data_IF_080570508586
#
_entry.id   IF_080570508586
#
_cell.length_a   1.000
_cell.length_b   1.000
_cell.length_c   1.000
_cell.angle_alpha   90.00
_cell.angle_beta   90.00
_cell.angle_gamma   90.00
#
_symmetry.space_group_name_H-M   'P 1'
#
loop_
_entity.id
_entity.type
_entity.pdbx_description
1 polymer ?
#
# COMPACT_ATOMS: atom_id res chain seq x y z
N UNK A 1 -16.99 -13.77 -0.77
CA UNK A 1 -16.97 -12.25 -1.74
C UNK A 1 -16.00 -12.37 -3.09
N UNK A 2 -14.57 -13.19 -3.05
CA UNK A 2 -14.00 -13.50 -3.99
C UNK A 2 -14.04 -14.35 -5.09
N UNK A 3 -15.18 -15.11 -4.93
CA UNK A 3 -16.02 -16.23 -5.55
C UNK A 3 -16.36 -15.61 -6.67
N UNK A 4 -16.07 -16.41 -8.09
CA UNK A 4 -16.84 -16.17 -8.82
C UNK A 4 -16.57 -14.74 -9.79
N UNK A 5 -15.26 -14.15 -8.94
CA UNK A 5 -14.88 -12.29 -9.60
C UNK A 5 -13.77 -12.47 -10.65
N UNK A 6 -13.94 -11.55 -11.55
CA UNK A 6 -12.47 -11.31 -11.96
C UNK A 6 -12.01 -10.01 -11.46
N UNK A 7 -10.64 -10.39 -11.05
CA UNK A 7 -10.09 -9.64 -10.37
C UNK A 7 -9.02 -8.97 -11.09
N UNK A 8 -8.19 -7.95 -11.33
CA UNK A 8 -7.02 -7.57 -11.86
C UNK A 8 -6.80 -6.12 -10.80
N UNK A 9 -4.69 -6.62 -11.05
CA UNK A 9 -3.95 -6.14 -10.17
C UNK A 9 -2.79 -5.51 -10.92
N UNK A 10 -2.88 -4.17 -10.95
CA UNK A 10 -1.76 -3.67 -11.60
C UNK A 10 -0.77 -3.36 -10.37
N UNK A 11 0.59 -3.26 -11.28
CA UNK A 11 1.73 -4.02 -10.45
C UNK A 11 1.95 -4.94 -10.10
N UNK A 12 1.11 -6.22 -10.52
CA UNK A 12 1.22 -7.54 -9.93
C UNK A 12 2.53 -8.62 -10.24
N UNK A 13 3.33 -7.83 -10.55
CA UNK A 13 4.59 -8.76 -10.73
C UNK A 13 5.73 -8.39 -9.21
N UNK A 14 5.07 -7.11 -8.63
CA UNK A 14 5.69 -6.88 -7.48
C UNK A 14 5.69 -7.98 -6.10
N UNK A 15 6.25 -7.36 -5.21
CA UNK A 15 6.15 -8.14 -4.37
C UNK A 15 5.11 -8.55 -3.26
N UNK A 16 4.47 -7.63 -3.13
CA UNK A 16 3.11 -7.41 -3.09
C UNK A 16 1.83 -8.27 -4.03
N UNK A 17 2.29 -7.60 -5.02
CA UNK A 17 1.24 -9.17 -6.32
C UNK A 17 1.26 -10.04 -6.31
N UNK A 18 2.87 -10.19 -6.45
CA UNK A 18 2.81 -12.03 -6.28
C UNK A 18 2.32 -12.66 -4.83
N UNK A 19 2.29 -11.96 -3.71
CA UNK A 19 1.51 -12.55 -2.24
C UNK A 19 0.22 -12.44 -2.32
N UNK A 20 -0.45 -11.39 -2.72
CA UNK A 20 -1.83 -11.05 -3.44
C UNK A 20 -2.14 -11.91 -3.91
N UNK A 21 -1.72 -12.34 -5.64
CA UNK A 21 -2.55 -13.33 -6.03
C UNK A 21 -2.15 -15.27 -5.59
N UNK A 22 -1.05 -15.21 -4.92
CA UNK A 22 -0.93 -16.85 -4.13
C UNK A 22 -1.68 -16.44 -3.25
N UNK A 23 -2.17 -15.67 -2.18
CA UNK A 23 -3.05 -15.51 -1.48
C UNK A 23 -4.80 -15.75 -2.32
N UNK A 24 -5.01 -15.19 -3.16
CA UNK A 24 -6.35 -15.39 -3.66
C UNK A 24 -6.54 -16.75 -4.19
N UNK A 25 -5.64 -17.13 -5.01
CA UNK A 25 -5.61 -18.23 -5.61
C UNK A 25 -5.58 -19.78 -4.47
N UNK A 26 -5.28 -19.41 -3.21
CA UNK A 26 -5.20 -20.85 -1.95
C UNK A 26 -6.38 -20.48 -1.28
N UNK A 27 -7.17 -19.30 -1.23
CA UNK A 27 -8.42 -18.98 -0.20
C UNK A 27 -8.97 -18.70 -1.03
N UNK A 28 -9.20 -18.39 -2.36
CA UNK A 28 -10.96 -18.58 -3.00
C UNK A 28 -11.34 -18.61 -4.37
N UNK A 29 -12.06 -19.12 -5.03
CA UNK A 29 -12.93 -19.43 -6.20
C UNK A 29 -12.77 -18.21 -7.40
N UNK A 30 -11.64 -17.21 -6.84
CA UNK A 30 -11.91 -16.35 -7.58
C UNK A 30 -12.11 -16.78 -9.19
N UNK A 31 -12.89 -16.34 -10.32
CA UNK A 31 -13.13 -16.55 -11.67
C UNK A 31 -11.88 -16.56 -12.50
N UNK A 32 -11.45 -15.27 -12.50
CA UNK A 32 -9.93 -15.01 -12.90
C UNK A 32 -9.22 -13.89 -12.24
N UNK A 33 -7.79 -14.05 -12.38
CA UNK A 33 -7.12 -12.97 -11.99
C UNK A 33 -5.70 -12.51 -13.02
N UNK A 34 -6.17 -11.48 -13.64
CA UNK A 34 -5.31 -10.19 -14.19
C UNK A 34 -4.04 -9.51 -13.58
N UNK A 35 -3.20 -10.47 -13.83
CA UNK A 35 -1.71 -8.97 -13.65
C UNK A 35 -1.55 -8.31 -14.57
N UNK A 36 -1.42 -7.21 -14.19
CA UNK A 36 -1.23 -6.21 -15.11
C UNK A 36 0.12 -5.39 -14.56
N UNK A 37 1.10 -5.47 -15.78
CA UNK A 37 2.57 -4.59 -15.29
C UNK A 37 2.98 -4.84 -16.48
N UNK A 38 4.31 -3.72 -16.15
CA UNK A 38 5.30 -3.26 -17.74
C UNK A 38 5.89 -4.72 -18.05
N UNK A 39 6.47 -5.35 -17.17
CA UNK A 39 7.90 -6.35 -17.04
C UNK A 39 7.54 -7.54 -17.44
N UNK A 40 7.81 -8.03 -19.60
CA UNK A 40 7.63 -9.15 -19.34
C UNK A 40 8.35 -10.39 -19.17
N UNK A 41 9.41 -9.81 -18.79
CA UNK A 41 10.28 -11.35 -17.86
C UNK A 41 9.88 -11.84 -16.76
N UNK A 42 9.31 -10.82 -15.49
CA UNK A 42 8.63 -10.71 -14.08
C UNK A 42 7.34 -11.72 -14.69
N UNK A 43 6.38 -11.62 -15.80
CA UNK A 43 5.10 -11.47 -16.23
C UNK A 43 5.58 -13.51 -16.57
N UNK A 44 6.84 -13.80 -17.09
CA UNK A 44 6.48 -15.23 -17.99
C UNK A 44 7.18 -15.76 -16.19
N UNK A 45 8.20 -15.44 -15.56
CA UNK A 45 8.32 -16.09 -14.18
C UNK A 45 7.07 -16.39 -13.30
N UNK A 46 6.25 -15.76 -13.38
CA UNK A 46 5.20 -15.56 -12.68
C UNK A 46 4.01 -16.55 -13.13
N UNK A 47 3.85 -16.71 -14.45
CA UNK A 47 3.35 -17.25 -15.01
C UNK A 47 3.65 -19.32 -14.85
N UNK A 48 4.92 -18.91 -14.89
CA UNK A 48 5.42 -20.43 -14.52
C UNK A 48 5.49 -20.79 -12.77
N UNK A 49 5.76 -19.80 -11.87
CA UNK A 49 5.53 -20.01 -10.72
C UNK A 49 4.08 -20.24 -10.08
N UNK A 50 3.18 -20.37 -10.72
CA UNK A 50 1.47 -20.00 -10.71
C UNK A 50 0.96 -20.90 -11.31
N UNK A 51 1.49 -20.84 -12.73
CA UNK A 51 0.74 -22.20 -13.39
C UNK A 51 -0.64 -22.97 -13.45
N UNK A 52 -2.15 -21.51 -13.03
CA UNK A 52 -2.88 -21.42 -12.78
C UNK A 52 -4.23 -21.06 -13.54
N UNK A 53 -5.00 -22.41 -14.23
CA UNK A 53 -5.54 -21.51 -15.16
C UNK A 53 -6.61 -20.12 -14.98
N UNK A 54 -6.91 -19.86 -14.11
CA UNK A 54 -7.70 -18.36 -13.46
C UNK A 54 -6.47 -17.10 -13.93
N UNK A 55 -5.25 -17.43 -14.45
CA UNK A 55 -4.29 -16.37 -14.62
C UNK A 55 -4.51 -15.90 -15.80
N UNK A 56 -4.30 -14.72 -15.91
CA UNK A 56 -4.20 -13.78 -16.85
C UNK A 56 -3.06 -12.95 -16.78
N UNK A 57 -2.45 -12.83 -17.64
CA UNK A 57 -0.87 -11.76 -17.95
C UNK A 57 -1.45 -10.98 -19.17
N UNK A 58 -1.32 -9.26 -18.50
CA UNK A 58 -1.75 -8.26 -19.26
C UNK A 58 -0.20 -7.23 -19.68
N UNK A 59 0.53 -7.18 -20.23
CA UNK A 59 1.67 -5.92 -20.54
C UNK A 59 0.92 -4.88 -20.93
N UNK A 60 1.25 -4.09 -20.26
CA UNK A 60 1.00 -2.67 -20.45
C UNK A 60 1.16 -1.45 -19.04
N UNK A 61 0.96 -0.35 -19.27
CA UNK A 61 1.59 0.82 -18.73
C UNK A 61 0.28 1.48 -18.01
N UNK A 62 0.56 1.88 -16.71
CA UNK A 62 -0.84 2.57 -16.22
C UNK A 62 -0.96 4.02 -16.99
N UNK A 63 0.16 4.21 -17.09
CA UNK A 63 0.21 5.63 -18.13
C UNK A 63 -0.82 5.40 -19.63
N UNK A 64 -0.78 4.53 -19.60
CA UNK A 64 -1.36 3.79 -21.15
C UNK A 64 -3.21 3.35 -20.89
N UNK A 65 -4.03 4.78 -20.88
CA UNK A 65 -5.53 4.53 -20.37
C UNK A 65 -5.87 3.42 -21.82
N UNK A 66 -5.76 3.55 -22.58
CA UNK A 66 -6.36 2.40 -23.74
C UNK A 66 -6.63 1.34 -23.72
N UNK A 67 -4.73 1.14 -23.19
CA UNK A 67 -4.50 -0.33 -22.93
C UNK A 67 -4.74 -0.66 -21.36
N UNK A 68 -4.90 0.20 -19.99
CA UNK A 68 -5.81 -0.19 -18.93
C UNK A 68 -7.59 -0.53 -19.82
N UNK A 69 -8.19 0.08 -20.70
CA UNK A 69 -9.23 -0.21 -20.89
C UNK A 69 -9.69 -1.46 -21.32
N UNK A 70 -8.89 -1.59 -22.23
CA UNK A 70 -8.96 -3.35 -22.56
C UNK A 70 -8.66 -4.41 -21.55
N UNK A 71 -7.33 -4.27 -20.61
CA UNK A 71 -7.21 -5.40 -19.22
C UNK A 71 -8.74 -5.15 -17.98
N UNK A 72 -9.25 -3.98 -18.40
CA UNK A 72 -10.43 -4.15 -17.08
C UNK A 72 -11.57 -4.31 -18.13
N UNK A 73 -11.95 -4.77 -19.04
CA UNK A 73 -13.05 -4.72 -19.91
C UNK A 73 -13.53 -6.77 -19.15
N UNK A 74 -14.51 -6.51 -18.18
CA UNK A 74 -15.12 -7.55 -17.39
C UNK A 74 -14.61 -7.72 -15.98
N UNK A 75 -13.93 -7.05 -16.05
CA UNK A 75 -13.14 -6.94 -14.58
C UNK A 75 -14.36 -6.29 -13.36
N UNK A 76 -14.56 -7.20 -12.46
CA UNK A 76 -15.38 -6.90 -11.33
C UNK A 76 -14.54 -6.03 -9.79
N UNK A 77 -13.45 -6.44 -9.69
CA UNK A 77 -12.48 -5.48 -8.87
C UNK A 77 -11.27 -5.80 -9.13
N UNK A 78 -10.51 -4.13 -8.80
CA UNK A 78 -9.10 -3.44 -9.21
C UNK A 78 -8.56 -3.40 -8.16
N UNK A 79 -7.41 -4.34 -8.21
CA UNK A 79 -6.01 -3.84 -6.96
C UNK A 79 -5.11 -2.82 -7.78
N UNK A 80 -5.28 -1.69 -6.82
CA UNK A 80 -3.90 -0.30 -7.81
C UNK A 80 -2.72 -0.68 -7.13
N UNK A 81 -1.78 -1.20 -7.19
CA UNK A 81 -0.66 -1.36 -6.44
C UNK A 81 0.37 -1.14 -8.02
N UNK A 82 0.54 -0.49 -8.61
CA UNK A 82 1.38 0.00 -9.32
C UNK A 82 1.69 1.23 -8.85
N UNK A 83 3.31 1.47 -9.01
CA UNK A 83 4.09 2.85 -8.43
C UNK A 83 5.52 2.64 -8.64
N UNK A 84 5.89 3.90 -8.61
CA UNK A 84 7.70 4.06 -8.38
C UNK A 84 7.39 4.76 -6.64
N UNK A 85 8.34 4.35 -6.05
CA UNK A 85 8.22 4.36 -4.69
C UNK A 85 9.67 4.62 -3.95
N UNK A 86 11.08 4.93 -4.65
CA UNK A 86 12.34 4.63 -4.47
C UNK A 86 12.31 6.04 -4.31
N UNK A 87 12.77 6.89 -3.05
CA UNK A 87 12.47 8.24 -2.98
C UNK A 87 13.49 8.89 -3.66
N UNK A 88 15.20 8.11 -3.96
CA UNK A 88 16.01 9.18 -4.39
C UNK A 88 16.27 8.97 -6.14
N UNK A 89 15.33 7.97 -6.74
CA UNK A 89 14.76 8.04 -7.69
C UNK A 89 13.86 9.15 -8.36
N UNK A 90 12.76 9.16 -7.74
CA UNK A 90 11.63 10.11 -7.78
C UNK A 90 11.81 10.99 -7.64
N UNK A 91 12.87 11.73 -6.94
CA UNK A 91 13.51 12.78 -6.87
C UNK A 91 14.43 13.20 -8.19
N UNK A 92 15.32 12.47 -8.38
CA UNK A 92 15.72 12.89 -9.86
C UNK A 92 14.92 12.59 -11.05
N UNK A 93 14.09 11.92 -11.10
CA UNK A 93 12.73 11.83 -12.31
C UNK A 93 11.24 12.49 -11.64
N UNK A 94 11.10 13.14 -11.46
CA UNK A 94 9.91 13.74 -11.14
C UNK A 94 9.21 13.71 -11.91
N UNK A 95 9.06 14.24 -13.20
CA UNK A 95 7.94 13.99 -14.47
C UNK A 95 7.64 12.59 -14.25
N UNK A 96 8.50 11.74 -14.45
CA UNK A 96 8.21 9.81 -14.05
C UNK A 96 7.30 9.48 -12.75
N UNK A 97 7.92 10.43 -12.08
CA UNK A 97 7.24 9.92 -10.63
C UNK A 97 5.78 10.25 -10.81
N UNK A 98 5.18 11.25 -11.26
CA UNK A 98 4.13 12.21 -11.13
C UNK A 98 3.47 11.69 -12.33
N UNK A 99 3.78 11.16 -13.62
CA UNK A 99 3.37 10.55 -14.54
C UNK A 99 2.88 9.41 -14.11
N UNK A 100 3.42 8.28 -13.08
CA UNK A 100 3.52 7.06 -13.14
C UNK A 100 2.39 6.86 -11.67
N UNK A 101 2.73 7.66 -10.86
CA UNK A 101 1.78 7.58 -9.14
C UNK A 101 1.09 8.73 -9.76
N UNK A 102 0.80 9.73 -10.14
CA UNK A 102 -0.74 10.87 -10.29
C UNK A 102 -1.71 10.47 -11.74
N UNK A 103 -0.90 10.46 -12.78
CA UNK A 103 -1.77 10.57 -13.99
C UNK A 103 -1.83 8.67 -13.99
N UNK A 104 -0.46 8.21 -13.81
CA UNK A 104 -1.49 7.05 -13.61
C UNK A 104 -2.36 6.58 -12.79
N UNK A 105 -2.68 7.20 -11.61
CA UNK A 105 -4.03 6.65 -10.47
C UNK A 105 -5.11 7.43 -11.29
N UNK A 106 -4.85 8.85 -12.15
CA UNK A 106 -6.24 8.94 -12.64
C UNK A 106 -6.55 8.04 -14.16
N UNK A 107 -5.81 7.90 -14.30
CA UNK A 107 -6.10 6.60 -15.77
C UNK A 107 -6.32 5.32 -15.34
N UNK A 108 -6.37 4.87 -14.07
CA UNK A 108 -7.10 3.65 -13.58
C UNK A 108 -8.77 3.56 -12.59
N UNK A 109 -8.47 5.04 -12.03
CA UNK A 109 -10.32 5.50 -11.83
C UNK A 109 -11.24 5.74 -13.60
N UNK A 110 -10.79 6.62 -14.34
CA UNK A 110 -11.27 6.65 -15.33
C UNK A 110 -11.50 5.44 -16.56
N UNK A 111 -10.20 4.25 -16.05
CA UNK A 111 -10.73 3.15 -16.65
C UNK A 111 -11.73 1.89 -16.36
N UNK A 112 -11.53 2.25 -15.00
CA UNK A 112 -12.50 1.47 -14.03
C UNK A 112 -13.97 2.26 -13.84
N UNK A 113 -13.93 3.25 -14.31
CA UNK A 113 -15.66 3.91 -14.39
C UNK A 113 -15.73 3.76 -15.85
N UNK A 114 -15.61 3.50 -16.62
CA UNK A 114 -15.80 3.21 -18.09
C UNK A 114 -15.98 2.28 -17.85
N UNK A 115 -15.25 1.09 -17.51
CA UNK A 115 -15.66 -0.57 -17.64
C UNK A 115 -16.65 -1.14 -16.67
N UNK A 116 -16.84 -0.35 -15.57
CA UNK A 116 -18.27 -0.34 -14.16
C UNK A 116 -17.49 -1.33 -13.12
N UNK A 117 -15.94 -1.25 -13.45
CA UNK A 117 -15.62 -2.09 -12.42
C UNK A 117 -15.65 -1.57 -10.58
N UNK A 118 -16.89 -2.83 -9.84
CA UNK A 118 -17.74 -2.54 -8.57
C UNK A 118 -16.70 -1.92 -7.59
N UNK A 119 -15.68 -2.68 -7.42
CA UNK A 119 -14.89 -2.32 -6.54
C UNK A 119 -13.13 -1.80 -6.72
N UNK A 120 -12.59 -0.41 -6.32
CA UNK A 120 -11.40 -0.46 -6.17
C UNK A 120 -10.75 -0.17 -5.36
N UNK A 121 -9.54 -0.57 -4.94
CA UNK A 121 -8.45 -0.76 -3.83
C UNK A 121 -7.37 -0.01 -4.01
N UNK A 122 -7.17 1.28 -4.05
CA UNK A 122 -5.41 1.75 -4.52
C UNK A 122 -4.69 1.51 -3.06
N UNK A 123 -3.40 0.96 -3.19
CA UNK A 123 -2.51 1.18 -1.95
C UNK A 123 -1.52 2.19 -1.71
N UNK A 124 -1.23 2.93 -0.89
CA UNK A 124 -0.81 4.17 0.31
C UNK A 124 0.42 3.62 0.76
N UNK A 125 0.81 4.45 1.28
CA UNK A 125 2.06 4.66 2.32
C UNK A 125 1.71 5.71 3.31
N UNK A 126 2.80 5.19 4.43
CA UNK A 126 2.92 6.20 5.26
C UNK A 126 3.75 7.33 4.96
N UNK A 127 4.36 7.74 3.91
CA UNK A 127 4.64 8.46 3.04
C UNK A 127 4.12 9.78 2.94
N UNK A 128 2.30 9.22 2.47
CA UNK A 128 1.54 10.21 1.68
C UNK A 128 1.11 10.84 2.85
N UNK A 129 1.01 10.87 4.62
CA UNK A 129 1.03 11.37 5.33
C UNK A 129 2.10 12.16 5.84
N UNK A 130 1.99 13.88 5.81
CA UNK A 130 2.51 15.31 5.87
C UNK A 130 3.86 14.97 4.74
N UNK A 131 3.94 14.62 3.23
CA UNK A 131 4.94 14.32 2.56
C UNK A 131 6.15 15.06 2.82
N UNK A 132 7.44 14.89 2.82
CA UNK A 132 8.63 15.72 2.91
C UNK A 132 9.70 15.18 1.69
N UNK A 133 9.00 14.33 0.64
CA UNK A 133 9.48 14.16 -0.52
C UNK A 133 8.59 13.98 -1.65
N UNK A 134 9.31 13.55 -3.00
CA UNK A 134 8.09 13.79 -3.56
C UNK A 134 7.47 12.31 -4.14
N UNK A 135 7.87 11.38 -3.60
CA UNK A 135 7.34 10.07 -4.05
C UNK A 135 6.06 10.26 -2.69
N UNK A 136 6.14 10.47 -1.13
CA UNK A 136 5.59 10.97 -0.45
C UNK A 136 4.54 11.93 -0.95
N UNK A 137 4.69 12.73 -2.07
CA UNK A 137 3.78 13.72 -1.82
C UNK A 137 2.95 13.18 -3.48
N UNK A 138 3.42 12.71 -4.18
CA UNK A 138 2.63 12.13 -5.39
C UNK A 138 1.57 10.86 -5.27
N UNK A 139 1.85 10.46 -3.57
CA UNK A 139 1.18 9.11 -3.41
C UNK A 139 0.32 9.78 -2.45
N UNK A 140 0.29 11.03 -1.94
CA UNK A 140 -1.31 11.85 -1.30
C UNK A 140 -1.64 12.49 -2.58
N UNK A 141 -1.27 12.81 -3.59
CA UNK A 141 -2.05 12.91 -4.73
C UNK A 141 -3.36 12.06 -5.23
N UNK A 142 -2.31 10.66 -5.14
CA UNK A 142 -2.97 9.48 -5.75
C UNK A 142 -3.87 8.99 -4.81
N UNK A 143 -3.97 9.43 -3.09
CA UNK A 143 -4.84 8.78 -2.11
C UNK A 143 -6.08 9.98 -2.55
N UNK A 144 -5.80 11.29 -2.63
CA UNK A 144 -6.93 12.22 -2.97
C UNK A 144 -7.85 12.38 -4.47
N UNK A 145 -7.04 11.63 -5.19
CA UNK A 145 -8.17 11.38 -6.49
C UNK A 145 -8.85 9.82 -6.41
N UNK A 146 -8.43 8.77 -5.72
CA UNK A 146 -9.03 7.78 -5.41
C UNK A 146 -10.06 8.18 -4.30
N UNK A 147 -10.28 8.95 -3.54
CA UNK A 147 -11.07 9.49 -2.49
C UNK A 147 -11.92 10.10 -3.43
N UNK A 148 -11.69 11.02 -3.70
CA UNK A 148 -12.34 11.79 -4.33
C UNK A 148 -13.42 11.42 -6.00
N UNK A 149 -12.85 10.42 -6.48
CA UNK A 149 -13.69 9.20 -7.35
C UNK A 149 -15.08 8.90 -7.22
N UNK A 150 -15.12 8.81 -5.85
CA UNK A 150 -16.61 8.69 -5.33
C UNK A 150 -17.63 9.87 -5.71
N UNK A 151 -17.28 10.86 -5.68
CA UNK A 151 -17.99 12.49 -6.05
C UNK A 151 -18.43 12.37 -7.14
N UNK A 152 -17.56 11.96 -8.46
CA UNK A 152 -17.43 12.57 -9.39
C UNK A 152 -18.03 10.76 -10.65
N UNK A 153 -17.60 9.85 -10.17
CA UNK A 153 -18.78 8.98 -10.64
C UNK A 153 -19.80 9.48 -11.34
N UNK A 154 -20.61 10.34 -10.89
CA UNK A 154 -21.68 9.83 -12.10
C UNK A 154 -23.14 8.45 -11.67
N UNK A 155 -23.66 7.84 -12.39
CA UNK A 155 -24.36 7.19 -12.23
C UNK A 155 -23.26 5.50 -11.83
N UNK A 156 -22.72 5.38 -11.90
CA UNK A 156 -21.75 4.34 -12.19
C UNK A 156 -21.27 3.62 -10.52
N UNK A 157 -21.93 2.33 -10.10
CA UNK A 157 -21.95 2.18 -8.82
C UNK A 157 -20.63 1.48 -7.99
N UNK A 158 -19.43 2.12 -8.51
CA UNK A 158 -17.93 1.70 -8.82
C UNK A 158 -17.98 2.53 -7.29
N UNK A 159 -16.95 1.68 -6.37
CA UNK A 159 -16.55 2.23 -5.27
C UNK A 159 -15.05 2.38 -5.16
N UNK A 160 -14.18 3.47 -4.48
CA UNK A 160 -12.59 3.37 -4.36
C UNK A 160 -12.97 3.86 -3.11
N UNK A 161 -11.47 3.49 -2.47
CA UNK A 161 -10.95 3.52 -1.29
C UNK A 161 -9.46 2.95 -1.24
N UNK A 162 -8.60 3.57 -0.33
CA UNK A 162 -7.89 3.07 -0.25
C UNK A 162 -6.95 2.51 0.87
N UNK A 163 -5.76 2.20 0.70
CA UNK A 163 -5.23 1.13 2.07
C UNK A 163 -3.80 1.98 2.01
N UNK A 164 -3.45 2.75 3.53
CA UNK A 164 -2.57 2.72 3.89
C UNK A 164 -1.81 2.74 4.67
N UNK A 165 -0.73 1.68 4.42
CA UNK A 165 0.17 0.99 5.70
C UNK A 165 1.65 1.49 5.49
N UNK A 166 2.76 1.00 6.55
CA UNK A 166 3.88 1.46 6.50
C UNK A 166 4.84 0.55 6.06
N UNK A 167 6.05 0.09 6.43
CA UNK A 167 7.16 -0.57 5.67
C UNK A 167 6.48 -2.15 5.76
N UNK A 168 6.69 -2.63 4.20
CA UNK A 168 6.07 -4.14 4.50
C UNK A 168 7.71 -4.38 4.23
N UNK A 169 7.91 -5.79 5.58
CA UNK A 169 9.03 -6.49 5.97
C UNK A 169 9.66 -7.66 4.23
N UNK A 170 10.98 -7.27 4.34
CA UNK A 170 11.44 -7.99 3.52
C UNK A 170 11.07 -7.81 1.62
N UNK A 171 10.06 -6.38 1.51
CA UNK A 171 10.31 -6.15 0.01
C UNK A 171 11.26 -5.72 -0.40
N UNK A 172 11.33 -6.12 -1.74
CA UNK A 172 11.97 -5.49 -2.89
C UNK A 172 12.65 -4.09 -2.82
N UNK A 173 13.97 -4.11 -2.50
CA UNK A 173 14.51 -2.73 -2.46
C UNK A 173 14.25 -1.95 -1.17
N UNK A 174 14.09 -2.70 0.00
CA UNK A 174 13.60 -2.10 1.45
C UNK A 174 15.08 -2.44 2.09
N UNK A 175 15.13 -2.04 3.55
CA UNK A 175 16.54 -1.80 4.22
C UNK A 175 16.65 -3.11 4.72
N UNK A 176 15.94 -4.09 4.62
CA UNK A 176 15.95 -5.60 5.44
C UNK A 176 16.60 -6.30 4.39
N UNK A 177 16.34 -6.30 3.08
CA UNK A 177 17.24 -6.93 1.76
C UNK A 177 18.60 -6.14 1.81
N UNK A 178 18.17 -4.97 2.30
CA UNK A 178 19.79 -3.84 2.08
C UNK A 178 21.16 -4.91 3.13
N UNK A 179 19.92 -4.55 4.16
CA UNK A 179 20.88 -5.17 5.66
C UNK A 179 22.09 -6.88 5.38
N UNK A 180 20.60 -7.09 5.00
CA UNK A 180 21.16 -8.77 4.83
C UNK A 180 21.98 -8.99 3.59
N UNK A 181 22.14 -8.05 2.60
CA UNK A 181 22.90 -8.18 1.70
C UNK A 181 24.70 -7.52 2.63
N UNK A 182 24.66 -6.73 3.30
CA UNK A 182 25.85 -6.11 3.75
C UNK A 182 26.43 -7.45 4.58
N UNK A 183 25.97 -8.07 5.69
CA UNK A 183 25.94 -8.93 6.50
C UNK A 183 26.58 -10.24 5.29
N UNK A 184 25.67 -10.63 4.33
CA UNK A 184 26.19 -11.57 3.24
C UNK A 184 27.62 -11.35 2.63
N UNK A 185 27.97 -9.71 2.31
CA UNK A 185 29.00 -9.31 2.19
C UNK A 185 30.29 -9.28 2.69
N UNK A 186 30.05 -9.38 4.08
CA UNK A 186 30.93 -9.25 5.73
C UNK A 186 31.57 -7.62 5.60
N UNK A 187 30.29 -6.77 5.57
CA UNK A 187 30.50 -5.66 5.63
C UNK A 187 30.91 -4.97 7.26
N UNK A 188 31.59 -4.17 7.30
CA UNK A 188 32.53 -3.94 8.40
C UNK A 188 31.75 -3.05 9.64
N UNK A 189 30.61 -2.77 9.22
CA UNK A 189 29.54 -1.57 9.49
C UNK A 189 28.50 -1.71 9.09
N UNK A 190 27.45 -1.98 10.30
CA UNK A 190 25.77 -1.52 9.21
C UNK A 190 25.62 -0.22 9.30
N UNK A 191 25.45 0.82 8.38
CA UNK A 191 24.69 2.00 8.20
C UNK A 191 23.65 2.58 8.75
N UNK A 192 23.63 3.03 10.26
CA UNK A 192 22.18 3.58 10.69
C UNK A 192 22.17 4.98 10.28
N UNK A 193 20.97 5.51 10.19
CA UNK A 193 20.66 7.27 9.50
C UNK A 193 20.33 7.69 10.89
N UNK A 194 19.47 7.22 11.86
CA UNK A 194 19.65 8.06 13.18
C UNK A 194 19.11 6.93 13.82
N UNK A 195 19.71 7.26 15.50
CA UNK A 195 19.35 6.25 16.43
C UNK A 195 17.93 6.38 16.88
N UNK A 196 17.38 7.35 17.00
CA UNK A 196 15.81 7.53 17.34
C UNK A 196 15.35 7.05 16.26
N UNK A 197 15.15 7.04 14.58
CA UNK A 197 14.63 6.48 13.53
C UNK A 197 13.30 5.28 13.72
N UNK A 198 12.27 5.37 14.10
CA UNK A 198 11.20 4.34 13.93
C UNK A 198 10.44 4.54 12.62
N UNK A 199 10.41 3.21 12.33
CA UNK A 199 9.34 2.65 11.27
C UNK A 199 8.35 1.97 11.68
N UNK A 200 7.08 1.82 11.09
CA UNK A 200 6.12 0.61 11.24
C UNK A 200 6.13 -0.52 10.31
N UNK A 201 5.96 -1.25 10.96
CA UNK A 201 6.19 -2.86 10.20
C UNK A 201 4.62 -3.62 9.47
N UNK A 202 5.15 -4.02 8.72
CA UNK A 202 3.91 -4.95 7.86
C UNK A 202 4.39 -6.34 7.51
N UNK A 203 4.30 -7.23 7.77
CA UNK A 203 4.16 -8.47 6.38
C UNK A 203 3.23 -8.58 5.23
N UNK A 204 4.34 -9.51 3.92
CA UNK A 204 3.56 -9.65 2.79
C UNK A 204 1.70 -9.66 2.98
N UNK A 205 1.88 -11.11 3.50
CA UNK A 205 0.46 -11.41 4.22
C UNK A 205 -0.15 -11.00 4.61
N UNK A 206 0.15 -10.15 6.10
CA UNK A 206 -0.65 -8.93 6.63
C UNK A 206 -1.09 -8.19 6.24
N UNK A 207 -0.06 -7.68 5.08
CA UNK A 207 -0.79 -6.49 3.70
C UNK A 207 -1.44 -7.01 2.98
N UNK A 208 -1.84 -8.04 2.57
CA UNK A 208 -2.11 -8.86 1.51
C UNK A 208 -4.13 -9.27 2.15
N UNK A 209 -3.62 -9.95 3.41
CA UNK A 209 -5.22 -10.06 4.27
C UNK A 209 -6.08 -8.79 4.93
N UNK A 210 -5.04 -7.38 5.02
CA UNK A 210 -5.77 -6.26 5.43
C UNK A 210 -6.45 -5.73 4.22
N UNK A 211 -6.15 -5.67 3.06
CA UNK A 211 -6.51 -5.67 1.98
C UNK A 211 -7.61 -6.29 1.08
N UNK A 212 -7.65 -7.56 1.65
CA UNK A 212 -8.88 -8.14 1.19
C UNK A 212 -10.31 -8.01 2.21
N UNK A 213 -9.35 -7.93 3.59
CA UNK A 213 -10.51 -7.38 4.44
C UNK A 213 -11.11 -5.55 4.03
N UNK A 214 -10.92 -4.87 3.78
CA UNK A 214 -11.21 -3.54 3.33
C UNK A 214 -11.52 -3.61 1.99
N UNK A 215 -11.83 -4.61 0.99
CA UNK A 215 -12.44 -5.07 0.17
C UNK A 215 -13.85 -5.40 0.86
N UNK A 216 -13.98 -6.11 1.85
CA UNK A 216 -15.13 -6.42 2.22
C UNK A 216 -15.89 -5.34 3.65
N UNK A 217 -15.09 -4.44 4.02
CA UNK A 217 -15.08 -3.40 4.76
C UNK A 217 -15.65 -1.82 4.26
N UNK A 218 -15.47 -1.92 2.85
CA UNK A 218 -15.55 -0.49 2.56
C UNK A 218 -17.21 -0.08 1.91
N UNK A 219 -17.06 1.39 1.91
CA UNK A 219 -18.30 2.15 1.47
C UNK A 219 -18.15 2.77 0.20
N UNK A 220 -16.87 3.04 0.12
CA UNK A 220 -15.92 3.95 -0.31
C UNK A 220 -16.07 5.22 -0.16
N UNK A 221 -14.74 5.82 -0.44
CA UNK A 221 -14.26 7.27 0.34
C UNK A 221 -13.35 7.26 1.49
N UNK A 222 -13.26 5.89 2.09
CA UNK A 222 -12.26 5.52 2.77
C UNK A 222 -10.96 5.64 2.53
N UNK A 223 -9.69 5.85 3.78
CA UNK A 223 -8.49 5.68 3.96
C UNK A 223 -8.70 4.68 5.05
N UNK A 224 -8.30 3.33 4.87
CA UNK A 224 -7.98 2.13 5.48
C UNK A 224 -6.33 2.32 5.96
N UNK A 225 -6.26 2.07 7.71
CA UNK A 225 -5.00 2.42 7.70
C UNK A 225 -5.24 1.28 9.38
N UNK A 226 -4.30 0.48 9.12
CA UNK A 226 -4.14 -1.28 9.90
C UNK A 226 -3.33 -0.21 10.90
N UNK A 227 -3.65 -1.23 12.36
CA UNK A 227 -3.09 -0.92 13.77
C UNK A 227 -1.82 -1.68 13.72
N UNK A 228 -0.51 -1.85 13.15
CA UNK A 228 0.40 -2.35 12.85
C UNK A 228 1.54 -1.98 14.15
N UNK A 229 2.90 -2.70 14.54
CA UNK A 229 3.49 -2.29 15.39
C UNK A 229 4.99 -1.13 14.80
N UNK A 230 5.42 -0.82 15.68
CA UNK A 230 6.90 0.19 14.94
C UNK A 230 8.12 -1.03 15.81
N UNK A 231 9.08 -0.40 15.09
CA UNK A 231 10.66 -0.70 15.62
C UNK A 231 11.44 0.31 15.34
N UNK A 232 12.20 0.47 15.99
CA UNK A 232 13.54 1.17 15.99
C UNK A 232 14.38 0.70 14.94
N UNK A 233 15.25 1.79 14.08
CA UNK A 233 16.26 1.10 12.94
C UNK A 233 17.48 0.29 13.79
N UNK A 234 18.05 0.89 15.14
CA UNK A 234 18.97 0.36 15.45
C UNK A 234 18.35 -1.07 16.19
N UNK A 235 17.10 -1.32 16.74
CA UNK A 235 16.88 -3.02 16.82
C UNK A 235 16.99 -3.81 15.50
N UNK A 236 16.32 -3.13 14.24
CA UNK A 236 16.35 -3.52 13.24
C UNK A 236 17.85 -4.30 12.76
N UNK A 237 18.44 -3.36 13.19
CA UNK A 237 20.26 -3.32 12.52
C UNK A 237 21.23 -4.61 13.66
N UNK A 238 20.58 -5.01 14.77
CA UNK A 238 21.07 -5.83 15.61
C UNK A 238 20.31 -7.06 15.61
N UNK A 239 19.12 -7.19 14.78
CA UNK A 239 18.46 -8.65 14.68
C UNK A 239 18.94 -9.14 13.36
N UNK A 240 19.40 -8.64 12.50
CA UNK A 240 19.89 -8.78 11.29
C UNK A 240 21.30 -9.30 11.53
N UNK A 241 22.30 -8.16 12.23
CA UNK A 241 23.44 -7.86 12.20
C UNK A 241 24.19 -8.37 13.85
N UNK A 242 24.01 -8.82 14.69
CA UNK A 242 24.30 -8.95 15.99
C UNK A 242 25.12 -8.54 16.16
N UNK A 243 26.52 -9.04 15.36
CA UNK A 243 27.95 -9.20 15.89
C UNK A 243 28.60 -7.61 14.89
N UNK A 244 27.83 -7.13 14.14
CA UNK A 244 28.38 -6.15 13.14
C UNK A 244 28.02 -4.33 13.42
N UNK A 245 29.10 -3.67 13.86
CA UNK A 245 29.14 -2.48 14.37
C UNK A 245 27.67 -1.39 14.04
N UNK A 246 27.50 -0.69 13.75
CA UNK A 246 26.70 0.03 13.99
C UNK A 246 26.67 1.17 13.20
N UNK A 247 27.10 2.41 12.26
CA UNK A 247 27.44 3.49 11.79
C UNK A 247 26.51 4.64 11.90
N UNK A 248 26.38 5.90 12.37
CA UNK A 248 25.46 7.10 11.72
C UNK A 248 25.83 7.49 11.35
N UNK A 249 24.95 7.93 10.28
CA UNK A 249 25.43 8.39 8.57
C UNK A 249 24.95 9.64 8.50
N UNK A 250 23.99 10.16 9.13
CA UNK A 250 22.87 11.71 9.73
C UNK A 250 21.54 10.71 8.61
N UNK A 251 20.63 11.87 8.71
CA UNK A 251 19.41 11.58 7.98
C UNK A 251 19.61 12.33 6.30
N UNK A 252 19.00 11.00 5.77
CA UNK A 252 18.92 11.26 4.02
C UNK A 252 18.15 13.05 3.96
N UNK A 253 18.25 13.75 2.67
CA UNK A 253 17.16 14.21 1.94
C UNK A 253 16.18 13.24 1.80
N UNK A 254 14.82 14.15 2.26
CA UNK A 254 13.36 12.91 2.08
C UNK A 254 12.93 12.01 3.30
N UNK A 255 13.99 12.00 3.84
CA UNK A 255 13.66 10.85 5.20
C UNK A 255 12.78 11.50 6.24
N UNK A 256 12.43 11.22 7.12
CA UNK A 256 11.75 11.46 8.35
C UNK A 256 12.24 10.67 9.46
N UNK A 257 12.46 11.60 10.61
CA UNK A 257 12.78 10.61 11.78
C UNK A 257 11.65 9.29 12.23
N UNK A 258 10.49 9.84 12.20
CA UNK A 258 9.68 9.06 12.18
C UNK A 258 8.53 8.92 11.62
N UNK A 259 8.00 8.23 11.24
CA UNK A 259 6.56 8.12 10.23
C UNK A 259 5.22 7.95 10.67
N UNK A 260 4.58 8.93 10.17
CA UNK A 260 2.80 8.97 10.82
C UNK A 260 2.10 8.96 9.49
N UNK A 261 1.05 7.77 10.30
CA UNK A 261 -0.36 7.32 9.15
C UNK A 261 -1.49 8.24 9.08
N UNK A 262 -1.56 8.62 10.56
CA UNK A 262 -2.62 9.54 10.60
C UNK A 262 -2.21 10.93 11.78
N UNK A 263 -1.87 12.18 10.95
CA UNK A 263 -1.25 13.38 10.86
C UNK A 263 -2.56 13.89 11.90
N UNK A 264 -2.01 14.79 12.91
CA UNK A 264 -3.22 15.82 13.75
C UNK A 264 -4.00 16.48 13.04
N UNK A 265 -4.10 16.87 12.13
CA UNK A 265 -4.48 17.66 10.75
C UNK A 265 -5.99 16.70 10.28
N UNK A 266 -5.51 15.60 10.47
CA UNK A 266 -6.63 14.67 9.73
C UNK A 266 -7.42 13.97 11.18
N UNK A 267 -6.92 14.12 12.01
CA UNK A 267 -7.64 13.68 13.70
C UNK A 267 -9.28 13.65 13.69
N UNK A 268 -9.92 14.83 13.15
CA UNK A 268 -11.02 15.58 12.98
C UNK A 268 -12.17 14.50 12.08
N UNK A 269 -11.10 13.72 11.20
CA UNK A 269 -11.84 12.48 10.09
C UNK A 269 -11.73 11.00 10.45
N UNK A 270 -10.99 10.94 11.55
CA UNK A 270 -10.44 9.23 11.98
C UNK A 270 -11.13 9.06 12.90
N UNK A 271 -11.61 7.86 12.73
CA UNK A 271 -12.21 7.21 13.23
C UNK A 271 -11.57 5.70 13.43
N UNK A 272 -11.34 5.62 14.99
CA UNK A 272 -10.82 4.02 15.90
C UNK A 272 -11.58 2.59 15.44
N UNK A 273 -11.21 1.79 14.80
CA UNK A 273 -11.90 0.37 15.21
C UNK A 273 -10.82 -0.84 15.94
N UNK A 274 -11.24 -1.90 15.77
CA UNK A 274 -10.47 -2.66 17.05
C UNK A 274 -8.86 -3.03 16.42
N UNK A 275 -8.95 -3.32 15.20
CA UNK A 275 -7.93 -3.87 14.54
C UNK A 275 -7.21 -2.54 12.98
N UNK A 276 -7.59 -1.51 13.24
CA UNK A 276 -7.90 -0.85 11.96
C UNK A 276 -7.70 1.27 12.66
N UNK A 277 -7.90 1.72 11.30
CA UNK A 277 -8.59 3.16 11.85
C UNK A 277 -8.71 3.30 10.13
N UNK A 278 -9.63 4.55 9.91
CA UNK A 278 -10.43 4.83 8.27
C UNK A 278 -10.37 6.45 8.88
N UNK A 279 -9.75 7.06 7.93
CA UNK A 279 -9.65 8.13 8.01
C UNK A 279 -11.09 8.71 6.66
N UNK A 280 -12.12 9.27 7.08
CA UNK A 280 -13.33 9.78 5.94
C UNK A 280 -12.79 10.99 5.33
N UNK A 281 -13.32 10.73 4.14
CA UNK A 281 -13.35 11.63 2.92
C UNK A 281 -13.82 12.87 3.79
N UNK A 282 -13.14 14.14 3.21
CA UNK A 282 -12.70 15.41 3.83
C UNK A 282 -14.09 15.79 3.21
N UNK A 283 -14.45 15.74 1.86
CA UNK A 283 -15.77 15.94 0.87
C UNK A 283 -16.94 15.05 0.68
N UNK A 284 -17.97 15.26 0.73
CA UNK A 284 -18.78 14.15 0.09
C UNK A 284 -20.20 14.76 -0.15
N UNK A 285 -20.50 14.62 -1.67
CA UNK A 285 -21.55 15.27 -2.40
C UNK A 285 -22.52 13.98 -2.47
N UNK A 286 -22.31 12.72 -1.94
CA UNK A 286 -23.43 12.13 -1.78
C UNK A 286 -24.22 12.17 -0.72
N UNK A 287 -25.27 11.08 -0.86
CA UNK A 287 -26.06 11.03 0.42
C UNK A 287 -25.00 10.09 1.69
N UNK A 288 -25.18 10.99 2.37
CA UNK A 288 -24.29 10.93 3.72
C UNK A 288 -24.14 9.23 4.11
N UNK A 289 -23.27 8.45 4.17
CA UNK A 289 -22.37 7.91 4.29
C UNK A 289 -22.05 7.13 6.01
N UNK A 290 -22.83 6.35 6.82
CA UNK A 290 -22.27 6.35 8.23
C UNK A 290 -21.16 5.51 8.53
N UNK A 291 -19.90 6.02 8.25
CA UNK A 291 -18.29 5.21 8.05
C UNK A 291 -18.06 4.38 9.17
N UNK A 292 -19.01 5.30 10.68
CA UNK A 292 -18.78 4.39 12.01
C UNK A 292 -18.97 2.94 11.99
N UNK A 293 -19.65 2.70 10.98
CA UNK A 293 -20.32 1.68 10.64
C UNK A 293 -19.56 0.49 9.46
N UNK A 294 -18.90 -0.40 9.51
CA UNK A 294 -18.39 -0.90 8.04
C UNK A 294 -19.73 -1.67 7.29
N UNK A 295 -19.34 -2.66 6.23
CA UNK A 295 -19.82 -3.47 5.69
C UNK A 295 -20.15 -4.65 6.46
N UNK A 296 -18.80 -5.00 7.07
CA UNK A 296 -18.95 -6.27 8.21
C UNK A 296 -19.90 -5.76 9.53
N UNK A 297 -20.23 -4.76 10.10
CA UNK A 297 -20.88 -4.66 11.14
C UNK A 297 -19.89 -3.95 11.85
N UNK A 298 -18.91 -3.79 11.77
CA UNK A 298 -17.55 -3.55 12.90
C UNK A 298 -17.63 -1.75 13.05
N UNK A 299 -18.00 -1.79 14.49
CA UNK A 299 -18.40 -0.41 14.79
C UNK A 299 -16.83 0.20 15.02
N UNK A 300 -17.21 1.72 14.64
CA UNK A 300 -15.34 2.72 15.27
C UNK A 300 -16.42 3.40 15.84
N UNK A 301 -15.43 4.24 16.69
CA UNK A 301 -15.49 5.70 17.36
C UNK A 301 -14.66 6.82 17.09
N UNK A 302 -14.84 8.11 16.79
CA UNK A 302 -13.72 9.23 16.59
C UNK A 302 -12.71 8.86 17.55
N UNK A 303 -11.47 9.40 16.96
CA UNK A 303 -10.38 9.93 18.11
C UNK A 303 -10.03 11.20 18.69
N UNK A 304 -9.82 11.19 19.82
CA UNK A 304 -9.33 12.33 20.41
C UNK A 304 -8.67 13.62 19.19
N UNK A 305 -9.22 14.90 19.35
CA UNK A 305 -9.23 15.90 18.67
C UNK A 305 -7.55 16.28 18.13
N UNK A 306 -6.78 15.87 19.20
CA UNK A 306 -5.32 16.00 18.76
C UNK A 306 -4.34 14.41 18.35
N UNK A 307 -5.09 13.54 18.39
CA UNK A 307 -4.77 12.12 18.05
C UNK A 307 -3.39 11.97 16.87
N UNK A 308 -2.56 11.59 17.14
CA UNK A 308 -1.80 11.23 15.95
C UNK A 308 -1.41 9.80 16.05
N UNK A 309 -1.77 8.99 14.91
CA UNK A 309 -1.35 7.29 14.92
C UNK A 309 0.58 7.67 13.74
N UNK A 310 1.36 7.59 14.86
CA UNK A 310 2.97 7.74 14.57
C UNK A 310 3.60 6.91 15.20
N UNK A 311 5.03 6.29 14.29
CA UNK A 311 5.87 5.38 14.91
C UNK A 311 6.49 5.57 15.97
N UNK A 312 6.90 6.86 16.39
CA UNK A 312 7.24 6.69 18.01
C UNK A 312 6.44 6.42 18.82
N UNK A 313 4.76 7.19 18.83
CA UNK A 313 4.27 6.93 19.80
C UNK A 313 3.47 5.79 19.68
N UNK A 314 3.07 4.86 19.03
CA UNK A 314 2.78 3.89 18.98
C UNK A 314 3.02 2.70 20.08
N UNK A 315 1.78 2.04 20.32
CA UNK A 315 1.55 1.51 21.56
C UNK A 315 2.02 -0.02 21.44
N UNK A 316 2.26 -0.86 19.96
CA UNK A 316 2.66 -1.93 19.73
C UNK A 316 3.67 -1.78 18.92
N UNK A 317 5.16 -2.66 20.18
CA UNK A 317 6.75 -2.48 19.33
C UNK A 317 6.77 -4.00 18.77
N UNK A 318 8.05 -3.87 18.20
CA UNK A 318 8.28 -5.53 17.69
C UNK A 318 9.65 -5.45 18.15
N UNK A 319 10.05 -6.64 19.08
CA UNK A 319 11.02 -6.89 19.51
C UNK A 319 12.10 -7.36 18.33
N UNK A 320 13.31 -7.78 18.46
CA UNK A 320 14.31 -8.19 17.58
C UNK A 320 14.22 -9.72 17.41
N UNK A 321 13.84 -10.51 18.35
CA UNK A 321 13.48 -11.74 17.95
C UNK A 321 11.87 -11.84 17.02
N UNK A 322 11.17 -11.03 17.57
CA UNK A 322 10.21 -11.23 16.68
C UNK A 322 9.84 -10.80 15.30
N UNK A 323 10.90 -9.71 14.90
CA UNK A 323 11.25 -9.79 13.32
C UNK A 323 12.07 -11.19 12.89
N UNK A 324 12.92 -11.35 13.31
CA UNK A 324 13.82 -12.50 13.01
C UNK A 324 12.00 -14.19 12.77
N UNK A 325 11.29 -13.87 13.58
CA UNK A 325 10.10 -15.21 13.36
C UNK A 325 9.72 -14.51 11.87
N UNK A 326 9.33 -13.73 11.46
CA UNK A 326 8.88 -12.54 10.47
C UNK A 326 9.33 -12.67 8.63
N UNK A 327 10.88 -13.00 8.69
CA UNK A 327 11.78 -12.91 8.01
C UNK A 327 11.96 -14.72 7.65
#
# INVERSE_FOLDING_TARGET
MLDNQTILITGGTGSFGKCFVRKVLDTTNAKKIIVYSRDELKQSEMAMEFNDPRMRFFIGDVRDLERLNYALEGVDICIHAAALKHVPIAEYNPLECIKTNIMGASNVINACLKNEVSQVIALSTDKAANPINLYGATKLCSDKLFVSANNFKGSSQTQFSVVRYGNVVGSRGSVVPFFKKLVQNKASEIPITDIRMTRFWITLDEGVSFVLKSLKRMHGGEIFVPKIPSMKMTDLAKALAPNTPTKIIGIRPGEKLHEVMIPKDESHLALEFEDFFIIQPTISFQTPKDYTLTRLHEKGQKVASDFEYSSHTNNQWLEPDDLLKLL
#
